data_IF_196022859151
#
_entry.id   IF_196022859151
#
_cell.length_a   1.000
_cell.length_b   1.000
_cell.length_c   1.000
_cell.angle_alpha   90.00
_cell.angle_beta   90.00
_cell.angle_gamma   90.00
#
_symmetry.space_group_name_H-M   'P 1'
#
loop_
_entity.id
_entity.type
_entity.pdbx_description
1 polymer ?
#
# COMPACT_ATOMS: atom_id res chain seq x y z
N UNK A 1 3.30 17.50 -10.55
CA UNK A 1 2.24 16.35 -10.42
C UNK A 1 1.38 16.21 -10.84
N UNK A 2 0.91 15.28 -10.67
CA UNK A 2 -0.55 14.70 -11.31
C UNK A 2 -1.69 15.22 -11.21
N UNK A 3 -2.35 15.69 -12.54
CA UNK A 3 -3.37 16.31 -12.65
C UNK A 3 -4.74 15.97 -11.68
N UNK A 4 -4.98 14.49 -11.57
CA UNK A 4 -6.00 14.03 -10.86
C UNK A 4 -5.60 14.49 -9.53
N UNK A 5 -4.23 14.48 -8.80
CA UNK A 5 -3.80 14.60 -7.24
C UNK A 5 -3.50 16.40 -7.34
N UNK A 6 -3.95 16.83 -7.70
CA UNK A 6 -3.64 18.81 -7.88
C UNK A 6 -4.24 19.53 -6.54
N UNK A 7 -5.15 18.39 -5.85
CA UNK A 7 -5.73 18.83 -4.28
C UNK A 7 -4.69 18.58 -3.25
N UNK A 8 -3.64 17.97 -3.54
CA UNK A 8 -2.61 17.29 -2.70
C UNK A 8 -1.05 18.08 -2.81
N UNK A 9 -0.56 18.95 -1.89
CA UNK A 9 0.73 19.32 -2.16
C UNK A 9 1.89 18.44 -2.32
N UNK A 10 3.51 18.72 -2.77
CA UNK A 10 4.05 17.43 -2.72
C UNK A 10 4.48 16.55 -1.58
N UNK A 11 4.40 17.39 -0.31
CA UNK A 11 4.66 16.10 0.72
C UNK A 11 3.54 15.51 1.02
N UNK A 12 1.99 16.03 0.23
CA UNK A 12 1.09 14.82 1.11
C UNK A 12 1.23 13.91 -0.38
N UNK A 13 1.70 14.22 -1.70
CA UNK A 13 1.51 13.25 -2.85
C UNK A 13 3.35 11.82 -2.41
N UNK A 14 4.00 12.96 -1.77
CA UNK A 14 4.61 11.78 -1.58
C UNK A 14 4.36 10.89 -0.56
N UNK A 15 3.93 11.59 0.38
CA UNK A 15 3.59 10.34 1.87
C UNK A 15 2.66 9.59 0.96
N UNK A 16 1.55 9.85 0.07
CA UNK A 16 0.68 8.61 -0.51
C UNK A 16 1.57 7.52 -1.06
N UNK A 17 2.41 7.94 -2.17
CA UNK A 17 3.69 6.92 -2.41
C UNK A 17 4.11 6.22 -1.59
N UNK A 18 4.46 6.45 -0.94
CA UNK A 18 5.93 6.42 0.18
C UNK A 18 4.39 5.24 1.08
N UNK A 19 3.31 5.13 1.01
CA UNK A 19 2.01 3.94 1.49
C UNK A 19 2.73 3.08 1.23
N UNK A 20 2.81 2.59 -0.34
CA UNK A 20 2.93 1.25 -0.96
C UNK A 20 4.09 0.43 -0.72
N UNK A 21 5.63 1.00 -0.51
CA UNK A 21 6.48 0.40 0.19
C UNK A 21 6.30 0.33 1.68
N UNK A 22 5.76 1.28 2.47
CA UNK A 22 5.07 1.05 3.67
C UNK A 22 4.11 -0.48 4.16
N UNK A 23 3.28 -0.53 3.28
CA UNK A 23 2.23 -1.48 3.27
C UNK A 23 3.28 -2.74 3.20
N UNK A 24 4.26 -2.50 2.25
CA UNK A 24 5.27 -4.01 1.93
C UNK A 24 6.03 -4.19 3.42
N UNK A 25 6.83 -3.53 4.04
CA UNK A 25 7.59 -3.41 5.13
C UNK A 25 6.01 -4.10 6.53
N UNK A 26 5.13 -3.82 6.08
CA UNK A 26 4.12 -3.89 7.17
C UNK A 26 3.49 -5.40 7.21
N UNK A 27 3.22 -5.58 6.31
CA UNK A 27 2.80 -6.89 5.63
C UNK A 27 4.11 -7.79 5.50
N UNK A 28 4.86 -8.07 4.72
CA UNK A 28 5.80 -8.81 4.76
C UNK A 28 6.74 -9.13 5.90
N UNK A 29 6.40 -8.27 6.61
CA UNK A 29 7.57 -7.91 8.23
C UNK A 29 6.31 -8.60 9.33
N UNK A 30 5.09 -9.06 9.19
CA UNK A 30 4.16 -8.88 10.56
C UNK A 30 4.81 -10.45 11.24
N UNK A 31 5.12 -11.40 10.76
CA UNK A 31 6.02 -12.16 11.94
C UNK A 31 7.13 -11.92 12.30
N UNK A 32 7.64 -10.95 12.08
CA UNK A 32 8.98 -10.81 12.26
C UNK A 32 9.88 -10.95 11.03
N UNK A 33 10.06 -11.67 10.25
CA UNK A 33 10.63 -12.31 9.17
C UNK A 33 10.16 -11.68 7.74
N UNK A 34 11.17 -11.02 6.98
CA UNK A 34 10.50 -10.86 5.39
C UNK A 34 10.98 -11.90 4.64
N UNK A 35 10.07 -12.08 4.24
CA UNK A 35 9.97 -12.99 3.05
C UNK A 35 10.41 -12.89 1.38
N UNK A 36 11.85 -12.89 0.99
CA UNK A 36 12.26 -12.67 -0.16
C UNK A 36 10.83 -12.41 -1.36
N UNK A 37 10.12 -13.99 -1.57
CA UNK A 37 9.22 -13.94 -2.73
C UNK A 37 8.21 -12.59 -2.64
N UNK A 38 7.82 -12.14 -1.15
CA UNK A 38 6.51 -11.42 -0.86
C UNK A 38 7.35 -10.00 -1.35
N UNK A 39 9.04 -9.21 -0.78
CA UNK A 39 9.82 -8.69 -1.43
C UNK A 39 9.78 -8.20 -2.88
N UNK A 40 10.07 -9.54 -3.67
CA UNK A 40 10.01 -9.47 -4.93
C UNK A 40 8.85 -9.31 -5.82
N UNK A 41 7.85 -10.17 -5.21
CA UNK A 41 6.25 -9.79 -5.78
C UNK A 41 5.72 -8.61 -5.63
N UNK A 42 5.96 -7.37 -4.20
CA UNK A 42 5.18 -6.07 -3.72
C UNK A 42 6.04 -5.57 -5.02
N UNK A 43 7.38 -5.50 -5.35
CA UNK A 43 7.78 -4.94 -6.44
C UNK A 43 7.78 -5.42 -8.55
N UNK A 44 7.16 -6.51 -8.20
CA UNK A 44 6.45 -6.61 -9.40
C UNK A 44 4.77 -6.26 -9.58
N UNK A 45 4.51 -6.63 -8.39
CA UNK A 45 2.95 -5.85 -8.34
C UNK A 45 2.94 -4.01 -9.02
N UNK A 46 4.08 -3.90 -8.15
CA UNK A 46 4.12 -2.04 -8.51
C UNK A 46 4.45 -1.68 -9.76
N UNK A 47 4.99 -2.66 -10.17
CA UNK A 47 5.27 -2.55 -11.89
C UNK A 47 4.26 -2.79 -12.94
N UNK A 48 3.33 -4.45 -12.41
CA UNK A 48 2.35 -4.47 -12.83
C UNK A 48 1.30 -2.94 -12.53
N UNK A 49 1.39 -3.01 -12.12
CA UNK A 49 0.01 -1.79 -12.06
C UNK A 49 0.38 -0.58 -12.33
N UNK A 50 1.50 -0.40 -12.83
CA UNK A 50 1.66 0.99 -13.59
C UNK A 50 1.54 0.58 -14.89
N UNK A 51 1.26 -0.72 -15.52
CA UNK A 51 1.21 -0.31 -16.58
C UNK A 51 -0.10 -0.76 -17.27
N UNK A 52 -0.94 -1.90 -16.26
CA UNK A 52 -2.50 -1.97 -16.41
C UNK A 52 -3.06 -1.53 -15.72
N UNK A 53 -3.34 -0.51 -14.96
CA UNK A 53 -3.97 0.50 -14.34
C UNK A 53 -4.60 1.37 -15.36
N UNK A 54 -5.79 2.18 -15.37
CA UNK A 54 -6.25 3.09 -15.98
C UNK A 54 -5.98 4.45 -15.07
N UNK A 55 -5.90 5.34 -15.91
CA UNK A 55 -5.99 6.40 -15.77
C UNK A 55 -5.33 7.30 -14.53
N UNK A 56 -5.84 7.93 -13.67
CA UNK A 56 -4.71 8.42 -12.40
C UNK A 56 -4.58 6.95 -11.73
N UNK A 57 -4.71 6.62 -11.55
CA UNK A 57 -4.02 4.93 -10.50
C UNK A 57 -3.19 4.36 -11.91
N UNK A 58 -2.97 4.55 -12.80
CA UNK A 58 -1.57 4.07 -13.99
C UNK A 58 -0.69 5.07 -13.76
N UNK A 59 -0.53 6.37 -13.83
CA UNK A 59 0.01 7.66 -13.71
C UNK A 59 0.99 7.27 -11.82
N UNK A 60 -0.23 7.18 -10.99
CA UNK A 60 0.27 7.17 -9.27
C UNK A 60 1.59 5.99 -9.29
N UNK A 61 0.68 4.67 -9.61
CA UNK A 61 1.62 3.44 -9.87
C UNK A 61 3.26 3.62 -10.52
N UNK A 62 3.11 4.39 -11.49
CA UNK A 62 4.36 4.57 -12.40
C UNK A 62 5.51 5.94 -11.50
N UNK A 63 4.90 6.69 -10.78
CA UNK A 63 5.58 7.55 -9.67
C UNK A 63 5.75 6.53 -8.71
N UNK A 64 5.06 5.68 -8.10
CA UNK A 64 5.38 4.88 -6.95
C UNK A 64 6.80 3.89 -7.43
N UNK A 65 6.25 3.72 -8.49
CA UNK A 65 7.52 3.04 -8.89
C UNK A 65 9.12 2.96 -9.39
N UNK A 66 8.96 4.50 -9.44
CA UNK A 66 10.45 5.36 -9.70
C UNK A 66 11.50 4.95 -8.63
N UNK A 67 10.65 5.19 -7.24
CA UNK A 67 11.18 5.30 -5.60
C UNK A 67 11.00 3.82 -5.24
N UNK A 68 9.86 3.07 -5.52
CA UNK A 68 9.84 1.91 -4.60
C UNK A 68 10.96 0.82 -4.25
N UNK A 69 12.10 0.31 -4.70
CA UNK A 69 12.76 0.06 -4.15
C UNK A 69 13.57 0.29 -3.35
N UNK A 70 13.93 1.99 -3.53
CA UNK A 70 14.69 2.88 -2.93
C UNK A 70 13.85 2.83 -1.20
N UNK A 71 12.99 3.01 -1.55
CA UNK A 71 12.16 3.58 -0.43
C UNK A 71 11.53 2.09 0.81
N UNK A 72 11.59 1.00 0.21
CA UNK A 72 11.71 -0.32 1.07
C UNK A 72 12.87 -0.45 1.26
N UNK A 73 13.80 -0.21 0.44
CA UNK A 73 14.94 -0.76 1.68
C UNK A 73 15.35 0.05 2.69
N UNK A 74 15.39 1.11 1.99
CA UNK A 74 15.56 2.12 3.61
C UNK A 74 14.74 2.26 4.53
N UNK A 75 13.13 1.63 4.58
CA UNK A 75 12.77 1.37 6.03
C UNK A 75 13.17 0.12 6.25
N UNK A 76 13.44 -0.87 5.76
CA UNK A 76 13.97 -2.11 6.05
C UNK A 76 15.16 -1.71 6.86
N UNK A 77 16.04 -0.57 6.64
CA UNK A 77 17.10 -1.11 6.99
C UNK A 77 17.24 0.19 8.34
N UNK A 78 15.72 0.88 8.36
CA UNK A 78 15.69 1.94 9.17
C UNK A 78 14.85 2.21 10.41
N UNK A 79 13.97 1.21 9.85
CA UNK A 79 12.65 0.89 11.15
C UNK A 79 13.34 -0.03 12.26
N UNK A 80 12.23 -0.04 13.55
CA UNK A 80 12.75 -0.79 14.08
C UNK A 80 12.76 -2.43 14.04
N UNK A 81 13.65 -3.16 14.66
CA UNK A 81 13.65 -4.32 14.59
C UNK A 81 12.51 -5.29 15.30
N UNK A 82 11.85 -4.89 16.37
CA UNK A 82 11.15 -5.05 17.22
C UNK A 82 9.71 -4.89 16.25
N UNK A 83 8.56 -5.93 16.25
CA UNK A 83 7.57 -6.39 15.33
C UNK A 83 6.41 -5.50 15.81
N UNK A 84 6.33 -5.00 17.13
CA UNK A 84 5.29 -4.26 17.64
C UNK A 84 5.48 -2.43 17.28
N UNK A 85 6.61 -2.35 17.82
CA UNK A 85 7.27 -1.20 17.23
C UNK A 85 7.32 -0.38 16.18
N UNK A 86 7.58 -1.36 15.53
CA UNK A 86 7.94 -1.12 13.86
C UNK A 86 6.19 -0.56 13.16
N UNK A 87 4.85 -2.07 13.92
CA UNK A 87 3.98 -2.08 13.20
C UNK A 87 3.28 -0.51 13.76
N UNK A 88 3.65 -0.24 15.04
CA UNK A 88 3.01 1.00 15.65
C UNK A 88 3.42 1.98 15.00
N UNK A 89 4.61 2.17 14.54
CA UNK A 89 5.43 3.41 13.79
C UNK A 89 5.31 3.35 12.00
N UNK A 90 5.05 2.02 11.63
CA UNK A 90 4.18 2.41 9.99
C UNK A 90 2.61 2.51 10.19
N UNK A 91 1.92 1.92 11.47
CA UNK A 91 0.59 2.39 11.46
C UNK A 91 0.18 3.61 11.91
N UNK A 92 0.94 4.71 12.40
CA UNK A 92 1.21 6.32 12.84
C UNK A 92 1.54 6.94 11.56
N UNK A 93 2.24 6.22 10.46
CA UNK A 93 2.66 6.91 9.15
C UNK A 93 1.07 6.70 7.97
N UNK A 94 0.54 5.43 8.10
CA UNK A 94 -0.49 5.29 7.36
C UNK A 94 -1.78 6.01 7.47
N UNK A 95 -2.27 5.87 8.43
CA UNK A 95 -3.14 6.76 9.50
C UNK A 95 -3.25 8.22 9.20
N UNK A 96 -1.98 8.71 8.62
CA UNK A 96 -1.46 10.66 8.73
C UNK A 96 -2.07 10.73 7.22
N UNK A 97 -2.51 9.33 6.25
CA UNK A 97 -3.08 9.20 4.81
C UNK A 97 -4.67 9.62 5.19
N UNK A 98 -5.22 9.25 6.32
CA UNK A 98 -6.46 9.80 6.25
C UNK A 98 -7.01 11.00 5.93
N UNK A 99 -6.53 12.20 6.57
CA UNK A 99 -6.53 13.74 5.97
C UNK A 99 -6.06 13.69 5.12
N UNK A 100 -5.24 13.10 3.90
CA UNK A 100 -4.83 13.57 2.62
C UNK A 100 -6.15 12.51 1.69
N UNK A 101 -6.15 11.54 1.80
CA UNK A 101 -7.36 10.76 1.00
C UNK A 101 -8.95 11.60 1.23
N UNK A 102 -9.25 12.10 2.02
CA UNK A 102 -10.24 13.10 2.68
C UNK A 102 -10.61 14.51 1.44
N UNK A 103 -9.14 14.61 0.84
CA UNK A 103 -9.21 15.82 -0.07
C UNK A 103 -8.72 15.60 -1.29
N UNK A 104 -8.84 14.43 -1.72
CA UNK A 104 -9.56 13.63 -3.07
C UNK A 104 -10.64 13.80 -3.19
N UNK A 105 -10.60 13.95 -4.63
CA UNK A 105 -12.56 13.47 -5.14
C UNK A 105 -12.68 12.25 -4.64
N UNK A 106 -14.17 12.06 -4.23
CA UNK A 106 -14.42 10.51 -3.95
C UNK A 106 -14.30 9.57 -4.54
N UNK A 107 -14.78 9.44 -5.48
CA UNK A 107 -14.18 8.21 -6.35
C UNK A 107 -12.53 7.92 -6.61
N UNK A 108 -12.10 9.09 -7.11
CA UNK A 108 -10.31 8.72 -6.77
C UNK A 108 -9.88 8.38 -5.09
N UNK A 109 -10.08 8.42 -3.60
CA UNK A 109 -9.81 8.19 -3.02
C UNK A 109 -10.16 6.76 -2.58
N UNK A 110 -11.57 6.48 -3.23
CA UNK A 110 -11.72 5.35 -3.03
C UNK A 110 -10.91 4.15 -3.59
N UNK A 111 -10.62 4.13 -4.73
CA UNK A 111 -10.01 4.01 -5.74
C UNK A 111 -8.47 3.55 -4.75
N UNK A 112 -7.85 4.41 -4.83
CA UNK A 112 -6.60 4.93 -4.17
C UNK A 112 -6.61 3.77 -2.74
N UNK A 113 -7.67 3.89 -1.87
CA UNK A 113 -7.66 3.05 -0.53
C UNK A 113 -7.85 1.39 -1.31
N UNK A 114 -8.93 1.42 -2.23
CA UNK A 114 -9.21 -0.10 -2.74
C UNK A 114 -7.67 -0.44 -3.02
N UNK A 115 -7.01 0.48 -3.43
CA UNK A 115 -5.76 0.20 -4.30
C UNK A 115 -4.65 -0.54 -3.37
N UNK A 116 -4.91 0.32 -2.09
CA UNK A 116 -3.88 -0.05 -0.90
C UNK A 116 -4.14 -0.95 -0.45
N UNK A 117 -5.37 -1.49 -0.48
CA UNK A 117 -6.48 -3.07 0.42
C UNK A 117 -5.60 -4.19 -0.52
N UNK A 118 -6.15 -3.92 -1.56
CA UNK A 118 -5.47 -4.67 -2.55
C UNK A 118 -4.07 -5.20 -2.90
N UNK A 119 -2.98 -4.26 -2.67
CA UNK A 119 -1.59 -4.44 -3.01
C UNK A 119 -1.45 -5.11 -1.06
N UNK A 120 -2.26 -4.81 -0.12
CA UNK A 120 -1.61 -5.65 0.88
C UNK A 120 -1.87 -7.05 0.74
N UNK A 121 -2.99 -7.49 0.42
CA UNK A 121 -3.37 -8.83 -0.07
C UNK A 121 -2.51 -9.52 -1.07
N UNK A 122 -2.03 -8.84 -2.21
CA UNK A 122 -0.89 -9.31 -2.92
C UNK A 122 0.29 -9.64 -1.99
N UNK A 123 0.35 -8.68 -1.35
CA UNK A 123 1.73 -9.20 -0.79
C UNK A 123 1.57 -10.29 -0.09
N UNK A 124 0.64 -10.36 1.05
CA UNK A 124 0.50 -11.23 2.12
C UNK A 124 0.10 -12.76 1.41
N UNK A 125 -0.21 -12.96 0.22
CA UNK A 125 -0.52 -14.15 -0.98
C UNK A 125 0.89 -14.46 -1.18
N UNK A 126 1.73 -14.03 -1.78
CA UNK A 126 3.14 -14.19 -2.21
C UNK A 126 4.08 -15.35 -1.35
N UNK A 127 4.07 -15.46 -0.26
CA UNK A 127 4.37 -16.51 0.11
C UNK A 127 3.83 -18.29 0.84
N UNK A 128 2.52 -18.07 -0.03
CA UNK A 128 1.77 -19.26 -0.41
C UNK A 128 2.36 -20.46 -0.45
N UNK A 129 3.35 -20.52 -1.32
CA UNK A 129 4.07 -21.55 -1.73
C UNK A 129 3.31 -22.44 -2.60
N UNK A 130 4.38 -23.60 -3.22
CA UNK A 130 4.15 -24.17 -4.85
C UNK A 130 2.90 -24.95 -4.40
N UNK A 131 1.89 -25.86 -3.42
CA UNK A 131 1.44 -26.40 -2.82
C UNK A 131 0.20 -26.26 -2.77
N UNK A 132 -0.43 -25.07 -2.96
CA UNK A 132 -2.04 -24.02 -3.22
C UNK A 132 -2.73 -23.58 -2.27
N UNK A 133 -1.74 -23.59 -0.88
CA UNK A 133 -2.69 -22.87 0.34
C UNK A 133 -2.04 -21.44 -0.06
N UNK A 134 -2.52 -20.71 -0.72
CA UNK A 134 -2.14 -18.98 -0.47
C UNK A 134 -2.84 -18.79 0.88
N UNK A 135 -2.47 -19.42 1.81
CA UNK A 135 -2.62 -18.74 3.45
C UNK A 135 -1.54 -17.62 3.63
N UNK A 136 -2.38 -17.19 4.25
CA UNK A 136 -2.17 -15.06 4.99
C UNK A 136 -2.06 -15.95 6.30
N UNK A 137 -1.35 -15.74 6.97
CA UNK A 137 -1.27 -15.83 8.39
C UNK A 137 -1.78 -15.01 8.90
N UNK A 138 -1.91 -15.36 10.43
CA UNK A 138 -3.19 -15.15 11.39
C UNK A 138 -2.42 -13.64 11.61
N UNK A 139 -0.68 -13.04 11.47
CA UNK A 139 -0.10 -11.85 12.10
C UNK A 139 -0.53 -10.90 10.64
N UNK A 140 -0.27 -11.61 9.61
CA UNK A 140 -0.45 -10.74 8.48
C UNK A 140 -2.33 -10.21 8.41
N UNK A 141 -3.19 -11.39 8.46
CA UNK A 141 -4.38 -10.65 8.10
C UNK A 141 -5.43 -9.95 9.07
N UNK A 142 -4.18 -10.05 10.23
CA UNK A 142 -4.70 -8.52 11.18
C UNK A 142 -4.57 -7.21 10.52
N UNK A 143 -3.66 -7.23 9.86
CA UNK A 143 -3.27 -6.43 9.02
C UNK A 143 -3.70 -5.56 7.43
N UNK A 144 -4.25 -6.99 6.61
CA UNK A 144 -4.38 -6.83 5.40
C UNK A 144 -5.11 -5.69 5.22
N UNK A 145 -6.07 -5.76 6.26
CA UNK A 145 -7.31 -4.45 5.78
C UNK A 145 -7.20 -3.07 6.29
N UNK A 146 -5.83 -2.69 6.14
CA UNK A 146 -4.67 -1.39 6.14
C UNK A 146 -6.32 -0.92 8.15
N UNK A 147 -6.54 -0.95 9.03
CA UNK A 147 -7.43 -0.91 9.66
C UNK A 147 -6.83 0.66 10.55
N UNK A 148 -5.89 1.08 10.59
CA UNK A 148 -5.25 2.29 10.38
C UNK A 148 -5.56 3.27 9.54
N UNK A 149 -6.45 3.03 8.16
CA UNK A 149 -6.50 4.14 7.21
C UNK A 149 -8.17 3.54 7.21
N UNK A 150 -9.05 4.90 7.54
CA UNK A 150 -10.53 4.57 6.84
C UNK A 150 -10.91 4.13 6.30
N UNK A 151 -11.94 3.55 5.90
CA UNK A 151 -12.30 2.47 4.62
C UNK A 151 -13.38 3.93 3.89
N UNK A 152 -13.37 3.59 2.81
CA UNK A 152 -13.77 4.67 1.67
C UNK A 152 -14.55 3.85 0.89
N UNK A 153 -15.66 4.25 1.31
CA UNK A 153 -16.65 3.76 0.06
C UNK A 153 -17.29 4.93 -1.23
N UNK A 154 -17.50 4.38 -2.65
CA UNK A 154 -18.09 4.87 -3.46
C UNK A 154 -19.57 4.62 -2.82
N UNK A 155 -20.87 5.49 -2.85
CA UNK A 155 -22.21 5.44 -2.91
C UNK A 155 -22.19 5.14 -3.93
N UNK A 156 -22.48 3.80 -4.43
CA UNK A 156 -23.13 3.82 -5.81
C UNK A 156 -24.47 3.88 -5.72
N UNK A 157 -25.21 5.30 -5.92
CA UNK A 157 -26.50 5.71 -6.31
C UNK A 157 -26.53 6.59 -7.72
N UNK A 158 -25.43 6.36 -8.30
CA UNK A 158 -25.45 6.51 -10.41
C UNK A 158 -25.13 5.16 -10.96
N UNK A 159 -26.45 3.78 -10.20
CA UNK A 159 -26.58 3.28 -11.76
C UNK A 159 -27.65 3.24 -12.28
N UNK A 160 -28.23 4.17 -12.46
CA UNK A 160 -29.74 4.46 -13.61
C UNK A 160 -29.97 2.93 -14.60
#
# INVERSE_FOLDING_TARGET
MLEQFHALNEEEFVKLKDAIPLITVLIAGADGHYEKDQLVWADKVTKIRGYKMKDAMKSFYQEVGKTFSIKLNLYMDTFPQDVHERNNLIGGRLAQLNPILAKLESHLAAEVYKSFVSFAKHVAKASGGLFGFFAINKEEAKLIGLPMITPIHVSTEEEE
#
